data_IF_098611476461
#
_entry.id   IF_098611476461
#
_cell.length_a   1.000
_cell.length_b   1.000
_cell.length_c   1.000
_cell.angle_alpha   90.00
_cell.angle_beta   90.00
_cell.angle_gamma   90.00
#
_symmetry.space_group_name_H-M   'P 1'
#
loop_
_entity.id
_entity.type
_entity.pdbx_description
1 polymer ?
#
# COMPACT_ATOMS: atom_id res chain seq x y z
N UNK A 1 -0.69 1.66 19.31
CA UNK A 1 0.78 1.48 17.83
C UNK A 1 -0.65 2.34 17.06
N UNK A 2 -0.21 2.99 16.71
CA UNK A 2 -1.05 3.67 15.60
C UNK A 2 -1.03 3.05 14.07
N UNK A 3 -1.89 2.49 13.46
CA UNK A 3 -1.92 1.53 12.40
C UNK A 3 -2.05 2.63 11.47
N UNK A 4 -0.67 2.85 10.67
CA UNK A 4 -0.49 3.82 9.63
C UNK A 4 -1.37 2.97 8.38
N UNK A 5 -2.64 4.25 8.26
CA UNK A 5 -3.60 3.98 7.44
C UNK A 5 -2.90 3.99 6.12
N UNK A 6 -2.52 3.56 5.45
CA UNK A 6 -2.10 3.47 4.35
C UNK A 6 -3.04 3.64 3.33
N UNK A 7 -2.67 5.02 3.09
CA UNK A 7 -3.74 5.77 1.61
C UNK A 7 -4.48 4.94 0.83
N UNK A 8 -5.55 4.50 0.97
CA UNK A 8 -6.40 3.73 -0.08
C UNK A 8 -6.68 4.74 -1.20
N UNK A 9 -5.31 5.49 -2.75
CA UNK A 9 -5.59 5.29 -3.41
C UNK A 9 -6.61 4.44 -4.50
N UNK A 10 -6.94 3.82 -3.85
CA UNK A 10 -7.95 2.51 -4.38
C UNK A 10 -9.69 3.45 -4.97
N UNK A 11 -9.25 4.48 -5.09
CA UNK A 11 -10.23 5.68 -5.61
C UNK A 11 -10.25 5.63 -7.15
N UNK A 12 -11.48 5.38 -7.49
CA UNK A 12 -12.35 4.89 -9.19
C UNK A 12 -13.06 5.79 -9.41
N UNK A 13 -13.97 6.68 -8.33
CA UNK A 13 -15.23 7.19 -9.05
C UNK A 13 -15.12 8.71 -8.51
N UNK A 14 -15.81 9.68 -9.07
CA UNK A 14 -15.30 11.21 -8.76
C UNK A 14 -16.14 11.37 -7.41
N UNK A 15 -16.82 10.66 -6.92
CA UNK A 15 -17.75 11.12 -5.55
C UNK A 15 -16.76 10.36 -4.76
N UNK A 16 -15.61 8.72 -4.87
CA UNK A 16 -14.77 9.02 -4.04
C UNK A 16 -13.70 10.05 -3.41
N UNK A 17 -13.06 10.74 -5.10
CA UNK A 17 -12.28 11.44 -4.74
C UNK A 17 -13.10 12.92 -4.34
N UNK A 18 -14.13 12.79 -4.01
CA UNK A 18 -14.74 14.12 -3.29
C UNK A 18 -14.91 13.81 -2.18
N UNK A 19 -15.03 12.51 -1.63
CA UNK A 19 -14.61 12.25 -0.43
C UNK A 19 -12.90 12.28 0.21
N UNK A 20 -12.86 11.87 -0.39
CA UNK A 20 -11.00 11.83 -0.21
C UNK A 20 -10.17 13.12 0.19
N UNK A 21 -10.56 14.40 -0.79
CA UNK A 21 -10.64 15.42 -0.90
C UNK A 21 -10.95 16.35 0.97
N UNK A 22 -12.09 16.07 1.10
CA UNK A 22 -12.46 16.08 2.15
C UNK A 22 -11.98 15.51 3.56
N UNK A 23 -11.58 14.28 3.65
CA UNK A 23 -11.02 14.19 4.55
C UNK A 23 -9.18 14.48 4.75
N UNK A 24 -8.79 15.09 3.78
CA UNK A 24 -7.62 15.56 3.39
C UNK A 24 -7.81 16.88 3.88
N UNK A 25 -8.90 17.62 3.96
CA UNK A 25 -9.50 19.33 4.56
C UNK A 25 -9.30 19.91 3.17
N UNK A 26 -9.28 19.24 1.89
CA UNK A 26 -9.40 20.29 0.70
C UNK A 26 -10.67 20.42 -0.04
N UNK A 27 -11.55 21.76 1.17
CA UNK A 27 -12.56 22.38 0.61
C UNK A 27 -12.81 23.46 -0.66
N UNK A 28 -13.63 23.31 -1.15
CA UNK A 28 -14.43 24.54 -1.65
C UNK A 28 -13.25 24.50 -2.83
N UNK A 29 -12.63 23.35 -3.58
CA UNK A 29 -11.95 23.29 -4.81
C UNK A 29 -12.83 23.38 -5.74
N UNK A 30 -12.47 23.79 -7.19
CA UNK A 30 -13.06 24.14 -8.38
C UNK A 30 -13.34 22.41 -8.80
N UNK A 31 -14.11 22.19 -9.64
CA UNK A 31 -14.71 20.87 -10.37
C UNK A 31 -13.68 20.74 -11.40
N UNK A 32 -12.77 21.38 -12.19
CA UNK A 32 -11.26 21.13 -13.02
C UNK A 32 -10.49 20.62 -11.70
N UNK A 33 -9.75 20.91 -10.87
CA UNK A 33 -9.03 20.76 -9.65
C UNK A 33 -9.70 19.03 -9.62
N UNK A 34 -11.24 18.76 -8.94
CA UNK A 34 -11.77 16.93 -8.76
C UNK A 34 -11.26 16.44 -9.72
N UNK A 35 -11.41 16.76 -11.37
CA UNK A 35 -11.53 16.22 -12.26
C UNK A 35 -9.69 15.77 -12.46
N UNK A 36 -9.09 16.76 -12.05
CA UNK A 36 -7.45 16.69 -12.72
C UNK A 36 -6.78 15.60 -11.16
N UNK A 37 -7.44 15.57 -10.12
CA UNK A 37 -7.12 15.09 -8.87
C UNK A 37 -7.87 12.98 -9.01
N UNK A 38 -8.75 13.34 -9.80
CA UNK A 38 -9.02 12.04 -10.63
C UNK A 38 -7.79 11.46 -11.25
N UNK A 39 -7.93 11.99 -12.61
CA UNK A 39 -6.32 11.34 -13.40
C UNK A 39 -5.64 11.23 -13.00
N UNK A 40 -4.52 11.82 -12.02
CA UNK A 40 -3.60 11.38 -11.22
C UNK A 40 -4.09 10.40 -9.90
N UNK A 41 -4.80 10.11 -9.47
CA UNK A 41 -5.45 8.97 -8.25
C UNK A 41 -5.03 7.41 -9.55
N UNK A 42 -5.89 7.66 -10.62
CA UNK A 42 -6.20 6.71 -11.95
C UNK A 42 -4.98 6.20 -12.01
N UNK A 43 -3.73 7.09 -12.22
CA UNK A 43 -2.47 7.03 -13.11
C UNK A 43 -1.33 6.66 -11.93
N UNK A 44 -1.39 6.92 -10.68
CA UNK A 44 -0.79 6.94 -10.03
C UNK A 44 -1.00 5.10 -9.33
N UNK A 45 -2.53 5.02 -9.34
CA UNK A 45 -2.90 3.41 -9.25
C UNK A 45 -2.41 2.36 -10.14
N UNK A 46 -2.63 2.30 -11.74
CA UNK A 46 -1.92 2.08 -12.24
C UNK A 46 -0.38 1.55 -12.41
N UNK A 47 0.11 2.84 -11.84
CA UNK A 47 1.75 2.69 -12.08
C UNK A 47 1.86 1.69 -10.49
N UNK A 48 1.10 1.77 -9.68
CA UNK A 48 1.49 1.31 -8.53
C UNK A 48 1.46 -0.65 -8.85
N UNK A 49 -0.15 -0.77 -9.36
CA UNK A 49 -0.29 -2.25 -9.75
C UNK A 49 0.68 -2.44 -10.56
N UNK A 50 1.81 -1.79 -11.70
CA UNK A 50 2.87 -2.45 -12.32
C UNK A 50 3.97 -2.86 -11.72
N UNK A 51 4.25 -2.06 -10.81
CA UNK A 51 5.32 -2.78 -9.62
C UNK A 51 5.18 -3.78 -9.36
N UNK A 52 5.56 -4.62 -9.51
CA UNK A 52 6.47 -5.95 -9.03
C UNK A 52 6.53 -5.99 -7.67
N UNK A 53 5.55 -5.67 -6.68
CA UNK A 53 5.97 -5.98 -5.49
C UNK A 53 7.11 -7.11 -5.20
N UNK A 54 7.86 -6.64 -4.27
CA UNK A 54 8.66 -7.95 -3.70
C UNK A 54 8.17 -8.46 -2.79
N UNK A 55 8.39 -10.03 -2.74
CA UNK A 55 7.47 -11.02 -1.94
C UNK A 55 8.38 -10.56 -0.73
N UNK A 56 7.27 -10.92 0.46
CA UNK A 56 7.94 -10.40 1.80
C UNK A 56 9.09 -11.25 2.07
N UNK A 57 9.89 -11.04 2.84
CA UNK A 57 10.60 -11.58 3.56
C UNK A 57 10.29 -12.99 4.21
N UNK A 58 9.11 -12.73 4.82
CA UNK A 58 8.02 -14.13 5.29
C UNK A 58 7.47 -15.28 4.80
N UNK A 59 8.19 -14.99 3.21
CA UNK A 59 7.84 -16.08 2.43
C UNK A 59 9.35 -16.67 2.33
N UNK A 60 10.41 -16.34 2.92
CA UNK A 60 11.57 -17.38 2.91
C UNK A 60 11.36 -18.10 4.09
N UNK A 61 11.29 -19.66 3.37
CA UNK A 61 11.47 -20.58 4.57
C UNK A 61 12.52 -20.72 5.44
N UNK A 62 11.89 -19.66 7.09
CA UNK A 62 12.86 -19.54 8.29
C UNK A 62 14.21 -20.53 7.96
N UNK A 63 15.46 -20.05 8.24
CA UNK A 63 17.00 -21.14 8.07
C UNK A 63 16.48 -21.92 9.26
N UNK A 64 16.53 -23.38 8.67
CA UNK A 64 16.25 -24.32 9.78
C UNK A 64 17.63 -24.61 10.12
N UNK A 65 17.93 -23.79 11.36
CA UNK A 65 19.42 -24.42 11.92
C UNK A 65 18.99 -25.65 12.47
N UNK A 66 19.75 -26.89 11.73
CA UNK A 66 19.98 -28.07 12.40
C UNK A 66 21.38 -28.48 13.27
N UNK A 67 20.38 -28.67 14.66
CA UNK A 67 21.39 -28.13 15.94
C UNK A 67 21.59 -30.16 15.58
N UNK A 68 23.14 -30.45 15.32
CA UNK A 68 23.82 -31.89 15.26
C UNK A 68 24.03 -32.26 16.64
N UNK A 69 22.79 -32.68 17.28
CA UNK A 69 23.44 -33.45 18.21
C UNK A 69 24.69 -34.07 18.70
N UNK A 70 26.00 -33.49 19.70
CA UNK A 70 26.77 -33.91 20.14
C UNK A 70 26.94 -35.12 20.22
N UNK A 71 27.38 -35.96 19.26
CA UNK A 71 27.77 -37.50 19.53
C UNK A 71 28.83 -37.50 20.38
N UNK A 72 28.48 -38.54 21.58
CA UNK A 72 29.50 -38.76 23.28
C UNK A 72 29.64 -38.12 24.12
N UNK A 73 29.05 -38.53 25.18
CA UNK A 73 29.45 -38.77 26.64
C UNK A 73 28.59 -40.01 27.22
N UNK A 74 29.75 -40.69 27.19
CA UNK A 74 30.29 -41.86 27.90
C UNK A 74 30.94 -42.67 27.20
#
# INVERSE_FOLDING_TARGET
>A
MSDTQTSDIQTTSLDEIRLYAQRHGLKGLPEDQFARLAELAKTVREAGIALRRMPSEEQEPAHLFTVAALRGLK
#
